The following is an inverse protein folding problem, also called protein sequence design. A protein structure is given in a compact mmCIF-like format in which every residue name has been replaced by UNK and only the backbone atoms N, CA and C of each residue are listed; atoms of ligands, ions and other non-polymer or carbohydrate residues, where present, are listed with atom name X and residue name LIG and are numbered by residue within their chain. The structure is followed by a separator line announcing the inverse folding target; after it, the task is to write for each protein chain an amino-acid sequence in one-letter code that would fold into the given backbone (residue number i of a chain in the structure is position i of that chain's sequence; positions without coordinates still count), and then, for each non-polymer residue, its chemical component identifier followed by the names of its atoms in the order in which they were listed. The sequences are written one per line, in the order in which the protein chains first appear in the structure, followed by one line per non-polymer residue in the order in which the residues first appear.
data_IF_910471774728
#
_entry.id   IF_910471774728
#
_cell.length_a   1.000
_cell.length_b   1.000
_cell.length_c   1.000
_cell.angle_alpha   90.00
_cell.angle_beta   90.00
_cell.angle_gamma   90.00
#
_symmetry.space_group_name_H-M   'P 1'
#
loop_
_entity.id
_entity.type
_entity.pdbx_description
1 polymer ?
#
# COMPACT_ATOMS: atom_id res chain seq x y z
N UNK A 1 13.88 8.55 9.09
CA UNK A 1 14.06 7.04 8.90
C UNK A 1 13.09 6.50 8.50
N UNK A 2 13.00 5.79 7.81
CA UNK A 2 11.75 4.89 6.74
C UNK A 2 10.93 3.92 8.04
N UNK A 3 10.11 4.10 8.12
CA UNK A 3 8.76 2.95 8.43
C UNK A 3 8.80 1.47 7.48
N UNK A 4 9.28 1.65 6.41
CA UNK A 4 9.04 1.08 5.54
C UNK A 4 10.69 -0.07 5.42
N UNK A 5 10.51 -0.78 6.48
CA UNK A 5 11.73 -1.57 6.70
C UNK A 5 11.46 -2.90 6.46
N UNK A 6 11.07 -3.29 4.86
CA UNK A 6 10.88 -4.81 4.27
C UNK A 6 12.13 -5.38 4.56
N UNK A 7 11.93 -6.89 4.33
CA UNK A 7 13.12 -7.63 4.45
C UNK A 7 13.23 -7.70 2.47
N UNK A 8 14.06 -8.40 1.97
CA UNK A 8 14.44 -8.11 0.91
C UNK A 8 13.47 -9.11 0.03
N UNK A 9 13.10 -10.61 0.66
CA UNK A 9 12.38 -11.46 0.37
C UNK A 9 10.41 -10.79 0.69
N UNK A 10 10.61 -9.94 1.22
CA UNK A 10 9.04 -9.58 1.37
C UNK A 10 8.85 -8.77 0.15
N UNK A 11 9.89 -8.01 -0.12
CA UNK A 11 9.66 -6.54 -1.22
C UNK A 11 9.21 -7.43 -2.59
N UNK A 12 10.09 -8.79 -2.41
CA UNK A 12 10.15 -9.44 -4.02
C UNK A 12 8.46 -10.33 -4.01
N UNK A 13 8.15 -10.80 -2.93
CA UNK A 13 6.58 -11.09 -2.64
C UNK A 13 5.78 -9.89 -2.92
N UNK A 14 5.92 -8.88 -2.48
CA UNK A 14 4.91 -7.65 -2.13
C UNK A 14 4.58 -7.19 -4.09
N UNK A 15 6.09 -6.99 -4.67
CA UNK A 15 6.35 -6.01 -6.31
C UNK A 15 5.47 -7.78 -7.11
N UNK A 16 5.72 -9.38 -6.99
CA UNK A 16 4.65 -9.95 -7.47
C UNK A 16 2.90 -9.90 -7.69
N UNK A 17 2.67 -9.71 -6.53
CA UNK A 17 1.45 -8.94 -5.79
C UNK A 17 0.96 -7.74 -6.94
N UNK A 18 1.60 -6.83 -6.29
CA UNK A 18 1.62 -5.31 -7.30
C UNK A 18 1.15 -6.04 -8.70
N UNK A 19 1.85 -6.59 -8.98
CA UNK A 19 1.92 -6.32 -10.75
C UNK A 19 1.18 -7.59 -11.55
N UNK A 20 0.69 -8.64 -10.23
CA UNK A 20 -0.78 -9.65 -10.79
C UNK A 20 -2.13 -7.99 -10.31
N UNK A 21 -2.12 -7.76 -9.19
CA UNK A 21 -3.21 -7.12 -9.43
C UNK A 21 -3.27 -5.89 -10.67
N UNK A 22 -2.44 -5.34 -10.77
CA UNK A 22 -1.90 -4.65 -12.24
C UNK A 22 -2.69 -4.73 -13.39
N UNK A 23 -2.55 -5.89 -13.71
CA UNK A 23 -3.07 -6.66 -14.78
C UNK A 23 -4.49 -6.80 -14.84
N UNK A 24 -4.57 -7.42 -13.49
CA UNK A 24 -6.34 -7.40 -13.48
C UNK A 24 -7.25 -6.35 -13.61
N UNK A 25 -6.44 -5.16 -13.32
CA UNK A 25 -6.88 -4.16 -13.09
C UNK A 25 -6.68 -3.14 -14.28
N UNK A 26 -5.95 -3.31 -15.12
CA UNK A 26 -5.91 -2.51 -16.56
C UNK A 26 -6.68 -3.65 -17.36
N UNK A 27 -7.34 -4.73 -17.25
CA UNK A 27 -8.14 -5.43 -18.40
C UNK A 27 -9.45 -4.85 -17.78
N UNK A 28 -9.69 -4.66 -16.40
CA UNK A 28 -11.23 -4.36 -15.96
C UNK A 28 -11.39 -2.63 -16.62
N UNK A 29 -9.75 -1.88 -16.99
CA UNK A 29 -10.39 -0.30 -17.05
C UNK A 29 -10.30 -0.46 -18.95
N UNK A 30 -9.45 -1.18 -19.17
CA UNK A 30 -9.41 -1.66 -21.09
C UNK A 30 -10.80 -2.12 -21.34
N UNK A 31 -11.77 -2.86 -20.74
CA UNK A 31 -12.97 -3.24 -20.96
C UNK A 31 -13.92 -2.72 -20.55
N UNK A 32 -13.53 -1.48 -20.12
CA UNK A 32 -14.49 -0.38 -19.94
C UNK A 32 -14.03 0.81 -20.95
N UNK A 33 -13.58 0.46 -21.66
CA UNK A 33 -12.42 1.41 -22.42
C UNK A 33 -11.93 3.23 -22.03
N UNK A 34 -11.75 2.87 -21.17
CA UNK A 34 -10.63 3.69 -19.73
C UNK A 34 -9.50 3.91 -19.87
N UNK A 35 -9.11 3.78 -21.52
CA UNK A 35 -7.93 3.60 -21.76
C UNK A 35 -6.18 4.43 -21.45
N UNK A 36 -7.05 5.92 -21.41
CA UNK A 36 -6.15 6.97 -20.70
C UNK A 36 -6.15 6.52 -19.29
N UNK A 37 -7.22 5.98 -18.49
CA UNK A 37 -6.50 5.76 -16.96
C UNK A 37 -5.99 4.60 -16.74
N UNK A 38 -6.43 3.25 -17.56
CA UNK A 38 -4.82 2.03 -18.12
C UNK A 38 -4.07 2.52 -18.09
N UNK A 39 -3.52 3.46 -18.81
CA UNK A 39 -2.16 3.54 -19.35
C UNK A 39 -1.67 4.73 -17.86
N UNK A 40 -2.44 5.92 -17.52
CA UNK A 40 -1.84 6.38 -16.16
C UNK A 40 -1.40 5.59 -14.85
N UNK A 41 -1.76 4.03 -14.80
CA UNK A 41 -2.07 3.46 -14.01
C UNK A 41 -0.85 2.69 -14.09
N UNK A 42 -0.93 1.89 -15.16
CA UNK A 42 0.83 1.18 -15.75
C UNK A 42 1.29 1.70 -15.81
N UNK A 43 2.01 3.35 -16.45
CA UNK A 43 3.19 4.15 -15.99
C UNK A 43 3.75 4.23 -14.73
N UNK A 44 2.27 4.64 -13.94
CA UNK A 44 3.17 5.01 -12.51
C UNK A 44 3.67 3.90 -12.02
N UNK A 45 3.24 2.62 -11.94
CA UNK A 45 2.75 1.48 -11.01
C UNK A 45 4.37 0.60 -11.57
N UNK A 46 4.93 0.78 -13.11
CA UNK A 46 5.78 0.00 -13.17
C UNK A 46 7.26 0.98 -13.00
N UNK A 47 6.96 2.25 -13.04
CA UNK A 47 7.92 3.30 -12.56
C UNK A 47 8.35 3.00 -10.90
N UNK A 48 7.17 2.39 -10.18
CA UNK A 48 6.82 2.64 -9.22
C UNK A 48 7.95 1.30 -8.59
N UNK A 49 7.43 0.51 -9.24
CA UNK A 49 8.08 -1.10 -9.23
C UNK A 49 9.45 -1.49 -9.76
N UNK A 50 10.19 -0.78 -10.58
CA UNK A 50 11.61 -0.53 -11.01
C UNK A 50 12.48 0.29 -9.90
N UNK A 51 11.75 1.14 -8.55
CA UNK A 51 12.54 1.63 -7.79
C UNK A 51 12.49 1.24 -6.68
N UNK A 52 11.40 0.05 -6.71
CA UNK A 52 11.02 -0.72 -5.79
C UNK A 52 12.65 -1.73 -5.65
N UNK A 53 12.47 -2.03 -6.98
CA UNK A 53 13.66 -3.25 -7.61
C UNK A 53 14.88 -3.02 -7.53
N UNK A 54 15.22 -1.46 -7.64
CA UNK A 54 17.08 -0.75 -8.14
C UNK A 54 16.97 -0.29 -6.10
N UNK A 55 16.14 0.62 -5.99
CA UNK A 55 16.54 1.29 -4.59
C UNK A 55 15.80 0.94 -3.12
N UNK A 56 14.74 0.11 -3.47
CA UNK A 56 14.14 -0.83 -2.32
C UNK A 56 12.80 0.13 -1.88
N UNK A 57 12.63 1.38 -2.31
CA UNK A 57 11.55 2.55 -1.78
C UNK A 57 11.07 3.20 -3.23
N UNK A 58 9.61 3.76 -2.81
CA UNK A 58 9.04 4.49 -4.62
C UNK A 58 8.71 5.71 -3.45
N UNK A 59 8.48 7.04 -4.05
CA UNK A 59 7.06 7.73 -3.62
C UNK A 59 5.79 7.61 -3.65
N UNK A 60 5.45 7.47 -2.29
CA UNK A 60 3.73 6.74 -2.12
C UNK A 60 3.65 5.37 -1.82
N UNK A 61 5.07 4.94 -1.49
CA UNK A 61 4.92 3.26 -1.00
C UNK A 61 3.88 2.94 0.13
N UNK A 62 3.26 4.14 0.64
CA UNK A 62 2.17 3.33 1.26
C UNK A 62 1.19 2.99 0.82
N UNK A 63 0.81 3.29 -0.58
CA UNK A 63 -0.52 2.49 -1.34
C UNK A 63 0.17 1.69 -1.74
N UNK A 64 1.05 0.77 -1.35
CA UNK A 64 1.48 -0.40 -1.47
C UNK A 64 1.77 -1.12 0.02
N UNK A 65 1.37 -0.50 1.06
CA UNK A 65 1.29 -0.63 2.15
C UNK A 65 0.45 -2.67 2.78
N UNK A 66 -1.06 -2.75 1.84
CA UNK A 66 -0.99 -4.13 1.98
C UNK A 66 -0.48 -5.12 1.35
N UNK A 67 0.38 -4.62 0.02
CA UNK A 67 1.19 -5.88 -0.41
C UNK A 67 2.65 -6.25 0.50
N UNK A 68 2.98 -4.90 0.66
CA UNK A 68 4.21 -4.96 1.96
C UNK A 68 4.05 -5.79 2.80
N UNK A 69 3.03 -5.94 3.21
CA UNK A 69 2.47 -6.09 4.51
C UNK A 69 1.79 -7.61 4.23
N UNK A 70 1.50 -8.09 3.00
CA UNK A 70 1.06 -9.40 2.66
C UNK A 70 -0.07 -9.68 3.49
N UNK A 71 -0.72 -8.87 3.55
CA UNK A 71 -2.60 -8.55 4.44
C UNK A 71 -3.46 -8.46 3.45
N UNK A 72 -4.65 -9.44 3.74
CA UNK A 72 -6.05 -9.60 2.78
C UNK A 72 -6.35 -8.59 2.36
N UNK A 73 -7.09 -8.19 1.23
CA UNK A 73 -8.02 -7.23 0.89
C UNK A 73 -9.03 -6.94 1.93
N UNK A 74 -9.38 -5.56 1.69
CA UNK A 74 -10.00 -5.67 2.77
C UNK A 74 -9.55 -5.24 4.49
N UNK A 75 -8.51 -5.85 4.81
CA UNK A 75 -7.93 -5.75 6.48
C UNK A 75 -7.84 -4.43 6.75
N UNK A 76 -7.68 -4.27 7.71
CA UNK A 76 -7.18 -3.26 8.26
C UNK A 76 -5.46 -2.63 8.66
N UNK A 77 -5.45 -1.33 8.21
CA UNK A 77 -4.14 -0.79 8.18
C UNK A 77 -3.57 -0.87 9.61
N UNK A 78 -2.01 -1.24 9.67
CA UNK A 78 -1.44 -0.85 10.98
C UNK A 78 -1.38 0.42 11.09
N UNK A 79 -1.78 1.09 12.35
CA UNK A 79 -1.75 2.51 12.24
C UNK A 79 -0.96 2.54 14.23
N UNK A 80 -0.56 3.67 14.70
CA UNK A 80 0.04 4.01 15.79
C UNK A 80 -0.62 3.51 16.94
N UNK A 81 -1.96 2.84 16.95
CA UNK A 81 -2.26 2.01 18.50
C UNK A 81 -1.98 0.64 18.01
N UNK A 82 -1.68 0.07 17.24
CA UNK A 82 -0.68 -1.49 17.21
C UNK A 82 0.79 -1.06 17.15
N UNK A 83 1.22 -0.41 17.68
CA UNK A 83 2.31 -0.10 18.60
C UNK A 83 2.67 -0.58 19.76
N UNK A 84 1.40 0.48 20.74
CA UNK A 84 1.47 0.37 21.95
C UNK A 84 0.93 -1.79 22.68
N UNK A 85 1.02 -1.45 23.59
CA UNK A 85 0.82 -2.90 24.48
C UNK A 85 -1.12 -2.99 24.15
N UNK A 86 -1.53 -4.06 24.81
CA UNK A 86 -2.80 -3.81 24.73
C UNK A 86 -3.45 -3.66 26.09
N UNK A 87 -3.37 -3.51 26.97
CA UNK A 87 -3.39 -2.42 28.16
C UNK A 87 -2.80 -1.07 28.19
N UNK A 88 -2.35 -0.39 27.10
CA UNK A 88 -2.31 1.17 26.71
C UNK A 88 -3.39 2.00 27.33
N UNK A 89 -3.10 3.78 27.68
CA UNK A 89 -4.06 4.58 28.15
C UNK A 89 -4.15 5.46 27.06
N UNK A 90 -5.42 5.50 26.31
CA UNK A 90 -5.61 6.31 25.62
C UNK A 90 -6.58 7.40 26.03
N UNK A 91 -6.06 8.91 26.04
CA UNK A 91 -6.91 10.00 26.31
C UNK A 91 -6.99 10.97 25.12
N UNK A 92 -8.75 10.97 24.83
CA UNK A 92 -9.25 11.61 23.82
C UNK A 92 -9.95 13.26 24.92
N UNK A 93 -8.78 14.22 24.11
CA UNK A 93 -9.37 15.54 24.83
C UNK A 93 -10.08 15.81 23.59
N UNK A 94 -11.42 16.74 24.37
CA UNK A 94 -12.48 16.85 23.75
C UNK A 94 -13.61 16.45 22.32
N UNK A 95 -13.83 14.57 23.70
CA UNK A 95 -14.17 14.19 22.83
C UNK A 95 -15.45 14.17 21.75
N UNK A 96 -16.50 15.23 22.49
CA UNK A 96 -17.81 15.81 21.68
C UNK A 96 -17.13 16.46 20.53
N UNK A 97 -15.89 16.82 19.85
CA UNK A 97 -15.48 17.05 18.68
C UNK A 97 -14.83 16.37 18.23
N UNK A 98 -13.74 15.47 18.90
CA UNK A 98 -13.14 14.45 17.86
C UNK A 98 -13.14 12.73 18.11
N UNK A 99 -14.50 12.67 18.76
CA UNK A 99 -15.37 11.35 18.00
C UNK A 99 -16.53 12.08 16.96
N UNK A 100 -16.32 11.60 15.75
CA UNK A 100 -17.46 11.83 14.56
C UNK A 100 -18.97 11.06 14.95
#
# INVERSE_FOLDING_TARGET
ASHYVASHDRMTRAMVGIEAELADRLKVLESEGKLLEAQRLRMRTDYDLEMLRQVGFCNGIENYSRHIDGRAPGSAPSTLIDYFPDDFLVVIDESHVTVP
#
